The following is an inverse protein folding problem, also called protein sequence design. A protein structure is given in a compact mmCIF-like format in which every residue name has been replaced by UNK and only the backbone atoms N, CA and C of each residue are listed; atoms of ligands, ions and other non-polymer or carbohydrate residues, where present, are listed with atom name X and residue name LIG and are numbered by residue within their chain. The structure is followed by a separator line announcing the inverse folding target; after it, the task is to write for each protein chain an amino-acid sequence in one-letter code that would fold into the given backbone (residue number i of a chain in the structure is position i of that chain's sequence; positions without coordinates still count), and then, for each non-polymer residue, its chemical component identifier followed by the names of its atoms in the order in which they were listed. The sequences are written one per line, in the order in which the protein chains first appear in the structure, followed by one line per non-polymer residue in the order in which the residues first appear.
data_IF_873994043905
#
_entry.id   IF_873994043905
#
_cell.length_a   1.000
_cell.length_b   1.000
_cell.length_c   1.000
_cell.angle_alpha   90.00
_cell.angle_beta   90.00
_cell.angle_gamma   90.00
#
_symmetry.space_group_name_H-M   'P 1'
#
loop_
_entity.id
_entity.type
_entity.pdbx_description
1 polymer ?
#
# COMPACT_ATOMS: atom_id res chain seq x y z
N UNK A 1 69.53 -8.50 -8.86
CA UNK A 1 67.93 -8.68 -9.38
C UNK A 1 66.93 -8.21 -8.17
N UNK A 2 66.20 -7.23 -8.63
CA UNK A 2 65.88 -6.81 -7.21
C UNK A 2 64.29 -6.48 -8.29
N UNK A 3 62.95 -6.72 -7.12
CA UNK A 3 61.82 -6.16 -7.92
C UNK A 3 61.19 -7.74 -7.52
N UNK A 4 59.45 -7.63 -7.32
CA UNK A 4 58.42 -6.55 -7.66
C UNK A 4 58.13 -5.36 -6.28
N UNK A 5 57.15 -4.43 -7.08
CA UNK A 5 57.19 -2.85 -6.36
C UNK A 5 55.83 -3.51 -5.75
N UNK A 6 55.43 -2.17 -4.82
CA UNK A 6 53.73 -2.33 -4.14
C UNK A 6 52.87 -1.14 -4.80
N UNK A 7 51.56 -0.83 -5.04
CA UNK A 7 50.91 0.02 -4.71
C UNK A 7 49.24 0.00 -5.35
N UNK A 8 48.26 -0.06 -4.10
CA UNK A 8 47.79 0.41 -4.11
C UNK A 8 46.04 0.57 -4.74
N UNK A 9 45.03 0.17 -3.68
CA UNK A 9 43.45 0.41 -4.36
C UNK A 9 43.04 0.89 -5.69
N UNK A 10 42.20 0.51 -6.12
CA UNK A 10 41.01 1.53 -6.17
C UNK A 10 39.53 0.69 -6.54
N UNK A 11 38.71 1.21 -5.43
CA UNK A 11 37.28 0.74 -5.54
C UNK A 11 36.26 1.00 -6.79
N UNK A 12 35.10 -0.01 -7.07
CA UNK A 12 33.95 0.34 -7.73
C UNK A 12 32.72 -0.11 -7.24
N UNK A 13 32.07 0.11 -6.27
CA UNK A 13 30.67 0.32 -5.87
C UNK A 13 29.95 0.64 -7.15
N UNK A 14 28.97 0.08 -7.98
CA UNK A 14 28.30 0.30 -9.00
C UNK A 14 27.23 0.31 -8.09
N UNK A 15 26.76 1.71 -7.96
CA UNK A 15 25.54 2.56 -7.46
C UNK A 15 24.55 2.95 -8.21
N UNK A 16 23.52 2.11 -8.75
CA UNK A 16 22.14 2.30 -9.12
C UNK A 16 21.64 3.58 -8.76
N UNK A 17 21.63 4.62 -8.24
CA UNK A 17 20.72 5.41 -7.74
C UNK A 17 21.35 7.22 -8.18
N UNK A 18 20.64 7.92 -8.83
CA UNK A 18 21.29 8.86 -8.94
C UNK A 18 21.07 9.82 -7.81
N UNK A 19 22.21 10.41 -6.58
CA UNK A 19 22.03 11.47 -5.79
C UNK A 19 21.61 12.31 -5.62
N UNK A 20 20.14 12.58 -5.47
CA UNK A 20 19.03 13.54 -5.30
C UNK A 20 19.10 13.94 -4.10
N UNK A 21 19.99 15.25 -3.74
CA UNK A 21 19.69 15.92 -2.33
C UNK A 21 18.74 17.42 -2.55
N UNK A 22 17.91 17.19 -2.17
CA UNK A 22 16.60 18.61 -1.88
C UNK A 22 16.86 19.45 -1.21
N UNK A 23 17.55 20.49 -1.75
CA UNK A 23 17.81 21.39 -1.22
C UNK A 23 16.42 22.03 -1.28
N UNK A 24 15.81 22.47 0.30
CA UNK A 24 14.17 22.79 0.19
C UNK A 24 14.28 24.08 1.04
N UNK A 25 14.53 24.95 0.22
CA UNK A 25 14.07 26.44 0.72
C UNK A 25 12.90 26.50 0.96
N UNK A 26 11.90 26.78 2.13
CA UNK A 26 11.00 27.02 2.04
C UNK A 26 9.99 28.30 1.37
N UNK A 27 8.90 27.65 0.73
CA UNK A 27 8.02 28.58 -0.20
C UNK A 27 6.67 27.84 -0.01
N UNK A 28 5.85 27.98 0.88
CA UNK A 28 4.45 27.92 1.32
C UNK A 28 3.95 28.35 -0.21
N UNK A 29 3.53 27.06 -1.10
CA UNK A 29 2.22 28.02 -2.51
C UNK A 29 0.91 27.23 -2.11
N UNK A 30 -0.33 27.79 -1.39
CA UNK A 30 -1.81 27.39 -1.50
C UNK A 30 -2.17 27.76 -2.70
N UNK A 31 -2.65 26.74 -3.51
CA UNK A 31 -3.21 27.40 -5.23
C UNK A 31 -5.19 26.52 -4.62
N UNK A 32 -5.57 27.75 -4.90
CA UNK A 32 -7.23 27.68 -4.40
C UNK A 32 -8.14 27.68 -6.03
N UNK A 33 -8.92 26.64 -6.68
CA UNK A 33 -8.80 26.98 -8.46
C UNK A 33 -10.78 26.35 -8.02
N UNK A 34 -10.95 27.89 -8.47
CA UNK A 34 -12.90 28.37 -8.15
C UNK A 34 -12.91 27.79 -9.82
N UNK A 35 -13.91 26.96 -10.57
CA UNK A 35 -14.61 27.24 -11.66
C UNK A 35 -15.94 27.30 -11.45
N UNK A 36 -16.84 28.19 -12.07
CA UNK A 36 -18.41 28.43 -11.81
C UNK A 36 -18.38 28.18 -13.54
N UNK A 37 -19.47 27.00 -14.00
CA UNK A 37 -20.12 27.03 -15.52
C UNK A 37 -21.38 27.44 -14.83
N UNK A 38 -22.31 28.40 -15.34
CA UNK A 38 -23.51 28.72 -15.42
C UNK A 38 -23.60 28.54 -17.24
N UNK A 39 -25.00 27.38 -17.34
CA UNK A 39 -25.34 26.81 -18.70
C UNK A 39 -26.95 26.22 -18.48
N UNK A 40 -27.77 26.95 -19.17
CA UNK A 40 -29.50 26.66 -18.55
C UNK A 40 -29.73 24.92 -19.11
N UNK A 41 -30.75 24.44 -18.64
CA UNK A 41 -31.35 23.08 -18.87
C UNK A 41 -32.34 23.40 -20.51
N UNK A 42 -32.44 21.95 -20.42
CA UNK A 42 -33.91 21.61 -21.07
C UNK A 42 -33.91 20.06 -20.73
N UNK A 43 -35.15 19.79 -19.69
CA UNK A 43 -36.11 18.85 -20.18
C UNK A 43 -36.72 17.77 -20.56
N UNK A 44 -36.39 16.99 -20.81
CA UNK A 44 -37.74 15.95 -21.57
C UNK A 44 -37.16 13.93 -21.84
N UNK A 45 -38.24 13.82 -21.09
CA UNK A 45 -38.20 12.18 -20.94
C UNK A 45 -38.11 11.32 -21.68
N UNK A 46 -37.54 10.10 -22.00
CA UNK A 46 -37.42 8.76 -22.43
C UNK A 46 -37.07 7.86 -21.78
N UNK A 47 -38.26 6.89 -21.04
CA UNK A 47 -37.88 5.85 -20.82
C UNK A 47 -37.66 5.03 -21.63
N UNK A 48 -36.52 4.18 -21.27
CA UNK A 48 -35.82 3.24 -22.12
C UNK A 48 -35.22 2.12 -21.12
N UNK A 49 -36.23 1.10 -21.08
CA UNK A 49 -35.51 -0.47 -20.05
C UNK A 49 -34.30 -0.96 -20.80
N UNK A 50 -33.32 -0.63 -21.20
CA UNK A 50 -32.48 -1.19 -21.65
C UNK A 50 -32.00 -2.26 -20.75
N UNK A 51 -31.17 -2.99 -20.62
CA UNK A 51 -30.41 -4.69 -20.20
C UNK A 51 -29.58 -3.84 -18.83
N UNK A 52 -30.09 -4.29 -17.66
CA UNK A 52 -29.04 -4.18 -16.41
C UNK A 52 -27.64 -4.00 -17.09
N UNK A 53 -27.30 -3.17 -17.42
CA UNK A 53 -25.88 -2.81 -16.94
C UNK A 53 -25.28 -2.73 -15.53
N UNK A 54 -24.47 -3.66 -15.14
CA UNK A 54 -24.25 -4.16 -13.95
C UNK A 54 -23.13 -3.03 -13.48
N UNK A 55 -22.82 -1.80 -13.27
CA UNK A 55 -21.95 -0.73 -13.06
C UNK A 55 -21.18 -1.53 -12.21
N UNK A 56 -20.15 -2.49 -12.34
CA UNK A 56 -18.90 -3.02 -11.57
C UNK A 56 -18.43 -1.52 -10.57
N UNK A 57 -18.75 -1.36 -9.38
CA UNK A 57 -18.01 -0.09 -9.08
C UNK A 57 -16.52 -0.63 -8.93
N UNK A 58 -16.22 0.15 -10.48
CA UNK A 58 -14.60 -0.10 -10.59
C UNK A 58 -14.08 1.15 -9.19
N UNK A 59 -13.13 0.57 -8.21
CA UNK A 59 -12.98 1.08 -7.30
C UNK A 59 -11.90 2.53 -8.23
N UNK A 60 -12.75 3.82 -7.77
CA UNK A 60 -11.90 4.93 -8.83
C UNK A 60 -10.29 4.48 -7.81
N UNK A 61 -9.37 4.40 -9.05
CA UNK A 61 -7.95 4.65 -9.11
C UNK A 61 -7.40 6.10 -8.25
N UNK A 62 -6.45 5.57 -6.93
CA UNK A 62 -5.44 6.68 -6.53
C UNK A 62 -5.24 7.37 -7.89
N UNK A 63 -5.21 8.65 -7.79
CA UNK A 63 -4.33 9.71 -8.85
C UNK A 63 -2.68 9.14 -8.86
N UNK A 64 -2.25 9.33 -9.93
CA UNK A 64 -0.77 8.70 -9.69
C UNK A 64 -0.06 9.28 -9.26
N UNK A 65 -0.03 10.94 -9.39
CA UNK A 65 0.45 11.86 -8.61
C UNK A 65 0.32 11.49 -6.74
N UNK A 66 -0.57 10.80 -6.36
CA UNK A 66 -0.98 10.95 -5.20
C UNK A 66 -0.13 9.24 -4.66
N UNK A 67 -0.60 8.39 -5.40
CA UNK A 67 0.09 6.74 -5.62
C UNK A 67 1.28 7.51 -5.19
N UNK A 68 1.75 7.69 -5.94
CA UNK A 68 3.61 7.92 -5.84
C UNK A 68 4.00 8.91 -5.09
N UNK A 69 3.49 10.07 -4.53
CA UNK A 69 3.79 10.54 -3.11
C UNK A 69 3.33 9.48 -1.80
N UNK A 70 2.16 8.75 -1.90
CA UNK A 70 2.10 7.83 -0.82
C UNK A 70 3.38 6.80 -1.16
N UNK A 71 3.79 6.30 -1.77
CA UNK A 71 4.71 5.58 -2.24
C UNK A 71 6.23 5.72 -1.79
N UNK A 72 6.26 6.91 -2.40
CA UNK A 72 8.00 7.86 -1.49
C UNK A 72 7.56 7.73 -0.23
N UNK A 73 6.73 8.21 0.66
CA UNK A 73 6.85 8.43 2.12
C UNK A 73 6.68 7.22 2.91
N UNK A 74 6.10 5.96 2.04
CA UNK A 74 5.91 4.85 2.54
C UNK A 74 7.49 3.96 2.97
N UNK A 75 8.36 4.23 1.49
CA UNK A 75 9.53 3.82 0.97
C UNK A 75 10.82 4.58 2.40
N UNK A 76 10.62 6.28 2.90
CA UNK A 76 11.15 6.92 3.75
C UNK A 76 10.89 6.35 5.28
N UNK A 77 9.41 5.82 5.52
CA UNK A 77 8.93 5.24 6.41
C UNK A 77 9.62 3.54 6.46
N UNK A 78 10.07 3.09 5.48
CA UNK A 78 10.72 1.93 5.79
C UNK A 78 12.48 1.94 6.02
N UNK A 79 12.88 2.90 5.39
CA UNK A 79 14.25 3.12 5.49
C UNK A 79 14.45 3.85 7.08
N UNK A 80 13.74 4.50 7.53
CA UNK A 80 13.73 5.12 9.09
C UNK A 80 13.22 4.07 9.85
N UNK A 81 12.90 3.14 9.66
CA UNK A 81 12.53 1.96 10.44
C UNK A 81 13.45 1.19 10.97
N UNK A 82 14.22 0.87 9.40
CA UNK A 82 15.23 0.15 9.30
C UNK A 82 16.80 0.58 9.78
N UNK A 83 16.95 1.94 9.57
CA UNK A 83 17.84 3.00 10.63
C UNK A 83 17.62 2.99 11.86
N UNK A 84 16.15 2.62 12.37
CA UNK A 84 15.80 2.27 13.64
C UNK A 84 16.10 1.06 14.29
N UNK A 85 16.28 0.23 13.64
CA UNK A 85 16.05 -1.62 14.53
C UNK A 85 16.98 -1.71 15.42
N UNK A 86 18.23 -0.78 15.98
CA UNK A 86 19.24 -1.07 16.67
C UNK A 86 18.90 -0.19 18.21
N UNK A 87 17.41 0.54 17.89
CA UNK A 87 16.98 1.40 19.27
C UNK A 87 15.33 0.49 19.77
N UNK A 88 15.46 0.83 20.71
CA UNK A 88 14.01 0.84 21.43
C UNK A 88 12.63 0.30 20.58
N UNK A 89 12.11 -0.95 20.88
CA UNK A 89 10.71 -0.35 20.18
C UNK A 89 9.76 0.69 20.75
N UNK A 90 9.38 1.13 21.53
CA UNK A 90 9.22 2.21 21.82
C UNK A 90 9.35 3.78 20.68
N UNK A 91 10.80 3.40 20.79
CA UNK A 91 11.07 4.32 19.59
C UNK A 91 10.75 4.13 18.66
N UNK A 92 10.97 2.84 17.91
CA UNK A 92 10.97 2.49 16.81
C UNK A 92 9.28 3.12 16.38
N UNK A 93 8.39 3.04 17.38
CA UNK A 93 7.06 3.18 17.43
C UNK A 93 6.86 4.75 17.41
N UNK A 94 7.39 5.57 18.05
CA UNK A 94 7.41 6.86 17.54
C UNK A 94 8.02 7.52 16.39
N UNK A 95 8.63 6.94 15.49
CA UNK A 95 9.23 7.21 14.44
C UNK A 95 7.86 6.86 13.29
N UNK A 96 7.30 5.20 13.64
CA UNK A 96 6.30 5.05 12.65
C UNK A 96 5.25 6.13 12.88
N UNK A 97 4.69 6.31 13.93
CA UNK A 97 3.87 7.55 14.29
C UNK A 97 3.68 8.63 13.37
N UNK A 98 4.93 9.40 13.04
CA UNK A 98 4.98 9.99 12.51
C UNK A 98 4.83 10.48 10.95
N UNK A 99 4.89 9.16 10.46
CA UNK A 99 4.73 8.56 8.95
C UNK A 99 3.37 8.13 8.61
N UNK A 100 2.86 7.18 9.52
CA UNK A 100 1.24 7.27 9.96
C UNK A 100 0.29 8.52 9.56
N UNK A 101 0.72 9.48 10.56
CA UNK A 101 -0.25 10.54 10.28
C UNK A 101 0.14 11.39 8.88
N UNK A 102 1.06 11.18 7.80
CA UNK A 102 0.85 11.62 6.97
C UNK A 102 0.30 10.95 5.73
N UNK A 103 0.50 9.66 5.83
CA UNK A 103 0.12 8.70 5.07
C UNK A 103 -1.48 8.22 5.02
N UNK A 104 -2.03 8.08 6.29
CA UNK A 104 -3.06 7.88 6.57
C UNK A 104 -4.16 8.83 5.96
N UNK A 105 -3.72 10.55 6.33
CA UNK A 105 -4.44 11.30 6.02
C UNK A 105 -5.21 11.11 4.36
N UNK A 106 -3.60 10.75 3.55
CA UNK A 106 -4.26 10.46 1.85
C UNK A 106 -5.15 9.73 1.70
N UNK A 107 -4.42 8.70 2.39
CA UNK A 107 -5.45 7.10 2.24
C UNK A 107 -6.45 7.34 2.54
N UNK A 108 -6.96 7.93 4.03
CA UNK A 108 -8.46 8.27 4.11
C UNK A 108 -9.65 9.17 2.86
N UNK A 109 -8.30 9.98 2.80
CA UNK A 109 -9.63 11.21 2.10
C UNK A 109 -9.75 10.18 0.12
N UNK A 110 -8.64 9.40 -0.37
CA UNK A 110 -9.03 8.55 -1.23
C UNK A 110 -9.60 7.92 -1.18
N UNK A 111 -10.27 7.26 -0.28
CA UNK A 111 -11.07 6.08 0.38
C UNK A 111 -12.46 6.99 1.14
N UNK A 112 -12.50 8.10 0.79
CA UNK A 112 -13.39 8.88 1.97
C UNK A 112 -14.09 8.56 2.75
N UNK A 113 -12.97 8.16 3.85
CA UNK A 113 -13.33 7.92 5.06
C UNK A 113 -12.79 8.78 6.20
N UNK A 114 -13.10 8.93 7.22
CA UNK A 114 -12.35 9.76 8.68
C UNK A 114 -10.82 9.24 8.41
N UNK A 115 -9.63 9.96 8.06
CA UNK A 115 -8.61 9.98 8.69
C UNK A 115 -8.34 9.66 10.04
N UNK A 116 -8.85 10.51 11.19
CA UNK A 116 -8.79 9.76 12.52
C UNK A 116 -8.80 8.11 13.00
N UNK A 117 -9.86 7.65 12.37
CA UNK A 117 -9.83 6.35 12.82
C UNK A 117 -8.81 5.31 11.83
N UNK A 118 -8.55 5.82 10.66
CA UNK A 118 -7.57 5.11 9.92
C UNK A 118 -6.46 4.92 10.68
N UNK A 119 -5.77 7.01 11.06
CA UNK A 119 -4.65 7.03 11.63
C UNK A 119 -4.53 5.64 12.92
N UNK A 120 -5.62 5.77 14.00
CA UNK A 120 -6.00 5.33 15.05
C UNK A 120 -5.87 4.08 14.97
N UNK A 121 -6.23 3.23 14.09
CA UNK A 121 -6.10 1.94 13.22
C UNK A 121 -4.37 1.36 13.58
N UNK A 122 -3.67 2.26 12.73
CA UNK A 122 -2.61 2.02 12.21
C UNK A 122 -1.68 2.35 13.72
N UNK A 123 -1.73 3.20 14.51
CA UNK A 123 -1.13 3.40 15.63
C UNK A 123 -1.58 2.61 16.39
N UNK A 124 -2.18 1.82 16.92
CA UNK A 124 -2.72 0.80 17.87
C UNK A 124 -2.20 -0.37 17.00
N UNK A 125 -1.68 -0.85 15.92
CA UNK A 125 -1.07 -2.03 15.40
C UNK A 125 0.33 -2.14 16.07
N UNK A 126 0.42 -3.40 15.96
CA UNK A 126 1.86 -3.64 16.40
C UNK A 126 2.91 -3.58 15.24
N UNK A 127 4.49 -3.40 15.60
CA UNK A 127 5.38 -2.56 15.01
C UNK A 127 5.46 -3.84 13.58
N UNK A 128 5.28 -5.02 13.53
CA UNK A 128 5.49 -5.69 12.61
C UNK A 128 4.30 -5.59 11.04
N UNK A 129 3.13 -5.30 11.77
CA UNK A 129 1.94 -4.87 10.57
C UNK A 129 2.01 -3.79 10.69
N UNK A 130 2.75 -2.31 10.76
CA UNK A 130 2.86 -1.18 10.42
C UNK A 130 4.15 -1.45 9.10
N UNK A 131 4.67 -2.37 9.88
CA UNK A 131 6.12 -2.80 8.48
C UNK A 131 5.30 -3.48 7.26
N UNK A 132 4.72 -3.79 7.59
CA UNK A 132 4.14 -4.75 6.46
C UNK A 132 3.16 -4.13 5.91
N UNK A 133 2.53 -2.74 6.37
CA UNK A 133 1.73 -1.88 5.67
C UNK A 133 2.62 -1.03 4.99
N UNK A 134 3.82 -0.10 5.29
CA UNK A 134 4.83 0.47 4.88
C UNK A 134 5.15 -0.23 3.26
N UNK A 135 5.92 -1.25 4.18
CA UNK A 135 6.08 -2.40 2.87
C UNK A 135 4.83 -2.34 1.29
N UNK A 136 3.76 -2.53 1.47
CA UNK A 136 3.29 -2.94 0.80
C UNK A 136 2.53 -1.87 0.07
N UNK A 137 2.66 -0.32 0.54
CA UNK A 137 2.65 1.00 0.13
C UNK A 137 3.34 1.78 -0.44
N UNK A 138 4.50 0.91 -0.74
CA UNK A 138 5.57 1.11 -1.81
C UNK A 138 5.27 0.78 -2.97
N UNK A 139 4.43 0.05 -3.19
CA UNK A 139 4.59 -1.06 -3.68
C UNK A 139 2.75 -0.19 -4.77
N UNK A 140 2.16 0.63 -4.45
CA UNK A 140 1.13 1.61 -5.31
C UNK A 140 1.85 2.14 -6.48
N UNK A 141 1.08 1.72 -7.32
CA UNK A 141 1.33 1.99 -8.57
C UNK A 141 1.55 1.04 -9.60
N UNK A 142 2.24 0.04 -8.64
CA UNK A 142 3.17 -0.95 -9.43
C UNK A 142 2.26 -1.89 -9.97
N UNK A 143 3.02 -2.08 -11.48
CA UNK A 143 1.41 -3.16 -12.45
C UNK A 143 1.26 -4.38 -11.73
N UNK A 144 0.06 -4.88 -11.96
CA UNK A 144 -0.52 -6.49 -12.04
C UNK A 144 0.57 -6.59 -13.07
N UNK A 145 0.76 -8.41 -13.08
CA UNK A 145 0.87 -9.48 -14.03
C UNK A 145 1.26 -10.87 -13.27
N UNK A 146 0.20 -11.35 -13.49
CA UNK A 146 -0.21 -12.76 -13.25
C UNK A 146 1.04 -13.69 -13.25
N UNK A 147 1.48 -14.42 -12.27
CA UNK A 147 2.46 -14.88 -11.44
C UNK A 147 3.74 -14.50 -11.25
N UNK A 148 4.10 -12.67 -11.83
CA UNK A 148 4.91 -11.75 -11.28
C UNK A 148 5.13 -11.70 -9.62
N UNK A 149 6.57 -11.43 -9.46
CA UNK A 149 6.74 -11.72 -7.78
C UNK A 149 8.68 -10.40 -7.85
N UNK A 150 8.20 -9.61 -9.14
CA UNK A 150 9.14 -8.59 -8.98
C UNK A 150 8.69 -7.07 -8.10
N UNK A 151 8.56 -7.05 -7.06
CA UNK A 151 8.41 -5.83 -6.14
C UNK A 151 8.92 -4.46 -7.19
N UNK A 152 8.14 -3.30 -7.12
CA UNK A 152 8.53 -2.10 -8.54
C UNK A 152 8.86 -1.99 -9.94
N UNK A 153 8.23 -3.80 -10.34
CA UNK A 153 8.47 -4.02 -11.58
C UNK A 153 6.75 -4.52 -11.87
N UNK A 154 6.49 -5.44 -11.34
CA UNK A 154 5.31 -6.23 -11.26
C UNK A 154 4.95 -7.04 -10.30
N UNK A 155 3.85 -6.99 -9.35
CA UNK A 155 3.40 -8.29 -8.63
C UNK A 155 2.01 -9.01 -9.04
N UNK A 156 1.73 -9.97 -8.61
CA UNK A 156 0.65 -10.65 -8.50
C UNK A 156 -0.05 -10.48 -6.54
N UNK A 157 -1.30 -10.67 -6.44
CA UNK A 157 -1.98 -10.33 -5.56
C UNK A 157 -1.31 -11.09 -4.39
N UNK A 158 -0.91 -12.27 -4.27
CA UNK A 158 -0.14 -12.89 -3.69
C UNK A 158 1.59 -12.85 -2.95
N UNK A 159 1.47 -12.40 -4.54
CA UNK A 159 3.60 -11.53 -4.16
C UNK A 159 3.42 -10.55 -3.57
N UNK A 160 2.44 -9.35 -3.92
CA UNK A 160 2.14 -8.11 -2.75
C UNK A 160 2.05 -8.76 -1.33
N UNK A 161 1.06 -9.67 -1.30
CA UNK A 161 1.24 -9.56 0.59
C UNK A 161 2.53 -10.69 1.05
N UNK A 162 2.94 -11.17 0.48
CA UNK A 162 4.90 -11.94 0.51
C UNK A 162 5.81 -10.80 0.64
N UNK A 163 6.21 -9.77 -0.36
CA UNK A 163 6.75 -8.71 0.08
C UNK A 163 6.40 -8.22 0.80
N UNK A 164 5.33 -7.73 1.49
CA UNK A 164 4.99 -6.56 2.88
C UNK A 164 5.05 -7.48 3.91
N UNK A 165 5.08 -9.18 4.09
CA UNK A 165 5.70 -9.72 5.04
C UNK A 165 6.67 -9.55 5.17
N UNK A 166 7.28 -10.02 4.26
CA UNK A 166 8.80 -10.60 4.24
C UNK A 166 9.51 -9.55 5.21
N UNK A 167 8.91 -7.65 4.85
CA UNK A 167 9.63 -7.06 5.10
C UNK A 167 9.54 -6.54 6.81
N UNK A 168 8.78 -7.40 6.91
CA UNK A 168 8.01 -7.31 8.35
C UNK A 168 8.97 -8.83 9.23
N UNK A 169 9.47 -9.51 8.32
CA UNK A 169 10.06 -10.46 8.76
C UNK A 169 9.70 -12.22 9.10
N UNK A 170 8.02 -11.67 8.30
CA UNK A 170 7.43 -12.88 7.84
C UNK A 170 7.31 -13.27 6.85
N UNK A 171 7.96 -15.05 6.76
CA UNK A 171 7.75 -15.56 5.30
C UNK A 171 6.56 -16.06 5.24
N UNK A 172 6.07 -15.61 3.81
CA UNK A 172 4.67 -16.55 3.40
C UNK A 172 5.05 -17.27 2.42
N UNK A 173 4.22 -18.15 2.33
CA UNK A 173 4.23 -18.47 0.91
C UNK A 173 3.52 -18.29 -0.11
N UNK A 174 4.35 -18.63 -1.67
CA UNK A 174 3.86 -17.70 -2.74
C UNK A 174 2.15 -17.92 -3.26
N UNK A 175 1.37 -18.77 -3.12
CA UNK A 175 0.45 -18.89 -3.41
C UNK A 175 -0.50 -18.24 -2.26
N UNK A 176 -1.57 -17.73 -2.99
CA UNK A 176 -2.91 -17.20 -2.09
C UNK A 176 -3.39 -17.83 -1.43
N UNK A 177 -3.89 -19.33 -1.90
CA UNK A 177 -4.79 -20.10 -1.33
C UNK A 177 -3.66 -21.08 0.03
N UNK A 178 -2.47 -20.81 -0.03
CA UNK A 178 -1.28 -21.33 0.89
C UNK A 178 -1.42 -20.38 2.35
N UNK A 179 -1.47 -18.72 1.25
CA UNK A 179 -1.53 -17.54 2.51
C UNK A 179 -2.25 -17.60 3.19
N UNK A 180 -3.44 -17.99 2.75
CA UNK A 180 -4.83 -18.48 3.35
C UNK A 180 -4.56 -19.43 4.42
N UNK A 181 -4.17 -20.19 4.24
CA UNK A 181 -3.89 -21.38 5.31
C UNK A 181 -2.64 -21.41 6.47
N UNK A 182 -1.72 -20.55 6.03
CA UNK A 182 -0.35 -19.85 6.52
C UNK A 182 -1.26 -19.60 8.38
N UNK A 183 -1.96 -18.75 8.26
CA UNK A 183 -2.39 -18.30 9.20
C UNK A 183 -3.25 -18.24 10.07
N UNK A 184 -3.78 -17.95 11.17
CA UNK A 184 -5.21 -18.06 11.81
C UNK A 184 -6.64 -17.40 11.29
N UNK A 185 -7.51 -18.11 11.07
CA UNK A 185 -8.40 -17.75 11.07
C UNK A 185 -9.66 -16.76 11.78
N UNK A 186 -9.73 -15.47 11.44
CA UNK A 186 -10.25 -14.24 12.59
C UNK A 186 -11.72 -14.04 12.07
N UNK A 187 -12.30 -13.68 12.83
CA UNK A 187 -13.80 -12.82 12.21
C UNK A 187 -13.54 -11.51 11.92
N UNK A 188 -14.40 -11.21 10.83
CA UNK A 188 -14.70 -10.04 10.35
C UNK A 188 -14.64 -8.65 11.43
N UNK A 189 -15.09 -8.92 12.66
CA UNK A 189 -15.04 -8.09 13.47
C UNK A 189 -13.73 -7.79 14.48
N UNK A 190 -12.76 -8.75 14.31
CA UNK A 190 -11.56 -8.64 14.49
C UNK A 190 -10.19 -8.47 13.94
N UNK A 191 -10.64 -8.07 12.36
CA UNK A 191 -9.98 -7.38 11.31
C UNK A 191 -9.26 -6.35 12.01
N UNK A 192 -7.64 -6.27 11.87
CA UNK A 192 -6.82 -5.37 12.31
C UNK A 192 -5.62 -5.37 10.80
N UNK A 193 -4.88 -4.13 11.38
CA UNK A 193 -3.34 -3.95 10.22
C UNK A 193 -2.94 -4.78 9.50
N UNK A 194 -2.91 -5.42 8.62
CA UNK A 194 -2.15 -6.39 8.09
C UNK A 194 -2.85 -7.73 7.67
N UNK A 195 -4.01 -7.98 8.07
CA UNK A 195 -4.96 -9.08 7.90
C UNK A 195 -5.17 -9.47 6.81
N UNK A 196 -5.17 -10.38 6.09
CA UNK A 196 -5.21 -11.05 5.02
C UNK A 196 -7.18 -11.22 5.00
N UNK A 197 -7.33 -10.57 3.48
CA UNK A 197 -8.64 -10.87 3.21
C UNK A 197 -8.41 -11.68 1.95
N UNK A 198 -8.83 -12.66 1.88
CA UNK A 198 -8.95 -13.88 1.21
C UNK A 198 -10.44 -14.75 0.48
N UNK A 199 -10.29 -14.41 -0.81
CA UNK A 199 -11.46 -15.82 -1.49
C UNK A 199 -11.12 -16.14 -2.45
N UNK A 200 -11.88 -17.98 -3.12
CA UNK A 200 -11.23 -18.08 -3.90
C UNK A 200 -10.24 -17.65 -5.17
N UNK A 201 -9.11 -17.32 -5.34
CA UNK A 201 -8.60 -16.92 -6.40
C UNK A 201 -8.00 -15.71 -6.16
N UNK A 202 -7.90 -14.83 -4.89
CA UNK A 202 -7.17 -13.80 -4.50
C UNK A 202 -7.02 -13.58 -2.94
N UNK A 203 -6.06 -12.45 -2.72
CA UNK A 203 -5.55 -11.90 -1.85
C UNK A 203 -5.20 -10.88 -1.49
N UNK A 204 -5.80 -10.24 -0.38
CA UNK A 204 -5.40 -8.82 -0.42
C UNK A 204 -4.97 -8.17 1.33
N UNK A 205 -4.55 -7.27 1.92
CA UNK A 205 -3.73 -6.90 3.27
C UNK A 205 -4.77 -5.79 3.63
N UNK A 206 -5.30 -6.25 4.83
CA UNK A 206 -6.29 -5.35 5.39
C UNK A 206 -5.36 -3.98 5.52
N UNK A 207 -6.21 -2.77 6.12
CA UNK A 207 -6.16 -1.32 6.08
C UNK A 207 -6.12 -0.81 7.85
N UNK A 208 -6.89 -2.19 8.42
CA UNK A 208 -7.19 -1.89 9.55
C UNK A 208 -8.53 -1.51 9.89
N UNK A 209 -9.66 -1.22 8.99
CA UNK A 209 -10.92 -0.86 9.07
C UNK A 209 -11.71 -1.79 8.15
N UNK A 210 -13.08 -1.81 8.70
CA UNK A 210 -13.55 -3.19 7.59
C UNK A 210 -13.65 -2.89 6.57
N UNK A 211 -13.41 -4.08 5.72
CA UNK A 211 -13.47 -4.03 4.19
C UNK A 211 -12.34 -3.04 3.37
N UNK A 212 -11.56 -2.67 4.19
CA UNK A 212 -10.32 -1.60 3.46
C UNK A 212 -9.15 -1.97 3.20
N UNK A 213 -8.95 -2.11 2.15
CA UNK A 213 -7.60 -3.43 1.52
C UNK A 213 -6.72 -2.30 0.35
N UNK A 214 -5.40 -2.69 1.02
CA UNK A 214 -4.06 -2.52 -0.40
C UNK A 214 -3.94 -3.83 -1.19
N UNK A 215 -3.82 -4.03 -2.33
CA UNK A 215 -4.15 -5.28 -3.46
C UNK A 215 -3.16 -4.60 -4.50
N UNK A 216 -3.21 -5.87 -5.20
CA UNK A 216 -2.64 -6.46 -6.38
C UNK A 216 -3.90 -7.01 -7.35
N UNK A 217 -4.69 -6.72 -7.88
CA UNK A 217 -5.96 -6.65 -8.35
C UNK A 217 -5.80 -7.49 -9.32
N UNK A 218 -6.00 -7.21 -10.53
CA UNK A 218 -5.89 -8.24 -11.83
C UNK A 218 -5.11 -7.27 -12.87
N UNK A 219 -4.75 -7.84 -13.95
CA UNK A 219 -4.33 -7.40 -15.17
C UNK A 219 -5.08 -6.46 -15.51
N UNK A 220 -3.94 -5.54 -16.35
CA UNK A 220 -4.55 -3.78 -16.74
C UNK A 220 -4.63 -2.95 -15.55
N UNK A 221 -4.65 -3.30 -14.33
CA UNK A 221 -4.56 -2.22 -12.74
C UNK A 221 -3.45 -2.95 -12.34
N UNK A 222 -3.02 -1.47 -11.65
CA UNK A 222 -1.83 -1.81 -10.85
C UNK A 222 -2.35 -2.00 -8.70
N UNK A 223 -1.39 -2.17 -8.17
CA UNK A 223 -1.80 -2.28 -7.00
C UNK A 223 -2.08 -0.98 -6.50
N UNK A 224 -3.52 -0.96 -5.56
CA UNK A 224 -3.95 0.16 -4.77
C UNK A 224 -4.79 -0.30 -4.15
N UNK A 225 -4.91 0.83 -3.16
CA UNK A 225 -6.14 0.65 -2.13
C UNK A 225 -7.81 1.13 -2.38
N UNK A 226 -8.46 0.05 -1.58
CA UNK A 226 -9.77 0.31 -2.18
C UNK A 226 -10.38 -0.27 -1.39
N UNK A 227 -11.96 -0.06 -0.79
CA UNK A 227 -13.08 -0.21 -0.27
C UNK A 227 -13.12 -1.66 -1.07
N UNK A 228 -13.36 -3.31 -0.22
CA UNK A 228 -14.06 -4.44 -0.59
C UNK A 228 -15.65 -3.92 -0.87
N UNK A 229 -15.96 -4.39 -2.52
CA UNK A 229 -17.35 -4.14 -3.27
C UNK A 229 -18.23 -5.09 -1.93
N UNK A 230 -19.67 -4.22 -1.66
CA UNK A 230 -20.65 -5.22 -0.62
C UNK A 230 -20.91 -6.62 -1.28
N UNK A 231 -21.01 -6.66 -2.49
CA UNK A 231 -20.79 -8.01 -3.22
C UNK A 231 -20.12 -9.39 -3.09
N UNK A 232 -18.78 -8.59 -2.16
CA UNK A 232 -17.93 -9.04 -2.30
C UNK A 232 -17.65 -9.92 -0.68
N UNK A 233 -17.99 -9.07 0.07
CA UNK A 233 -18.05 -8.80 1.73
C UNK A 233 -17.79 -10.53 1.91
N UNK A 234 -19.47 -10.79 1.84
CA UNK A 234 -19.59 -11.70 2.22
C UNK A 234 -18.77 -13.26 1.73
N UNK A 235 -17.87 -13.01 0.84
CA UNK A 235 -17.13 -14.01 0.21
C UNK A 235 -15.63 -14.19 0.99
N UNK A 236 -15.32 -12.78 1.55
CA UNK A 236 -14.05 -12.86 2.15
C UNK A 236 -14.00 -13.48 3.87
N UNK A 237 -12.63 -14.44 3.67
CA UNK A 237 -12.41 -14.77 4.29
C UNK A 237 -11.27 -14.02 5.62
N UNK A 238 -11.53 -13.53 6.64
CA UNK A 238 -10.18 -12.62 7.05
C UNK A 238 -9.56 -13.96 7.57
N UNK A 239 -7.85 -13.85 7.49
CA UNK A 239 -6.77 -14.39 8.57
C UNK A 239 -5.64 -13.44 8.94
N UNK A 240 -5.60 -13.45 10.20
CA UNK A 240 -4.21 -13.12 10.69
C UNK A 240 -2.80 -13.92 10.65
N UNK A 241 -1.98 -13.30 10.05
CA UNK A 241 -0.75 -14.09 9.81
C UNK A 241 0.24 -14.23 10.55
N UNK A 242 0.15 -13.58 11.72
CA UNK A 242 1.35 -13.47 12.85
C UNK A 242 0.59 -14.20 13.96
N UNK A 243 -0.55 -14.52 14.19
CA UNK A 243 -0.42 -15.52 15.72
C UNK A 243 0.04 -16.66 15.49
#
# INVERSE_FOLDING_TARGET
MAGPKGQQNMSAQVSYYPNFRPQFGLAVVRFAILVLILSFGFLSTSHNFGPFSVQTAEAKPMPAIESAWVAMQAQLAVEALDSADEISAVEQRDVASRWIKSIALIVAEHLEISNKDLELAWLQSDLARQKALFAALTQLGVPYKTNADEPGIALDCSALIKFAWSNAGVKMPRGSAQQYAFGERIKSSEVQLGDLAWYPGHISMSLGLENLVIQAPTNGRSVEVHKIDESRVNWVRWVDPTA
#
